data_IF_727902601284
#
_entry.id   IF_727902601284
#
_cell.length_a   1.000
_cell.length_b   1.000
_cell.length_c   1.000
_cell.angle_alpha   90.00
_cell.angle_beta   90.00
_cell.angle_gamma   90.00
#
_symmetry.space_group_name_H-M   'P 1'
#
loop_
_entity.id
_entity.type
_entity.pdbx_description
1 polymer ?
#
# COMPACT_ATOMS: atom_id res chain seq x y z
N UNK A 1 12.88 2.97 -3.74
CA UNK A 1 12.59 4.16 -2.89
C UNK A 1 11.49 5.15 -2.58
N UNK A 2 10.99 5.08 -1.28
CA UNK A 2 10.12 5.57 -1.04
C UNK A 2 10.42 7.41 -0.83
N UNK A 3 9.30 8.02 -1.21
CA UNK A 3 9.24 9.62 -0.38
C UNK A 3 8.35 9.84 0.53
N UNK A 4 8.44 11.54 0.81
CA UNK A 4 8.02 11.22 2.41
C UNK A 4 6.39 11.28 2.12
N UNK A 5 5.94 10.99 3.31
CA UNK A 5 4.27 11.18 3.60
C UNK A 5 3.75 12.28 2.89
N UNK A 6 3.97 13.63 3.04
CA UNK A 6 3.62 14.62 2.89
C UNK A 6 3.53 14.63 1.11
N UNK A 7 4.50 14.20 0.35
CA UNK A 7 4.93 14.32 -0.75
C UNK A 7 4.09 13.76 -1.81
N UNK A 8 3.78 12.34 -0.98
CA UNK A 8 2.95 11.75 -1.79
C UNK A 8 1.32 12.21 -1.41
N UNK A 9 0.85 12.62 -0.69
CA UNK A 9 -0.10 13.54 -0.51
C UNK A 9 -0.23 14.61 -1.17
N UNK A 10 0.49 15.43 -1.83
CA UNK A 10 0.50 16.66 -2.84
C UNK A 10 0.19 15.33 -4.11
N UNK A 11 0.74 14.37 -4.61
CA UNK A 11 0.26 13.78 -5.65
C UNK A 11 -0.89 13.25 -5.43
N UNK A 12 -1.60 12.74 -4.25
CA UNK A 12 -3.15 12.35 -4.39
C UNK A 12 -3.74 13.52 -4.34
N UNK A 13 -3.85 15.09 -4.12
CA UNK A 13 -4.44 16.09 -4.27
C UNK A 13 -4.29 16.38 -5.48
N UNK A 14 -2.98 16.37 -5.85
CA UNK A 14 -2.96 17.11 -7.84
C UNK A 14 -3.63 15.70 -8.32
N UNK A 15 -3.85 14.77 -8.41
CA UNK A 15 -4.49 14.06 -9.50
C UNK A 15 -6.03 13.98 -9.19
N UNK A 16 -6.86 14.66 -7.27
CA UNK A 16 -8.35 15.22 -7.24
C UNK A 16 -8.14 16.14 -7.77
N UNK A 17 -7.30 17.18 -7.77
CA UNK A 17 -7.35 18.85 -8.84
C UNK A 17 -7.85 18.43 -10.23
N UNK A 18 -6.94 17.57 -10.31
CA UNK A 18 -7.02 17.37 -12.08
C UNK A 18 -8.40 16.37 -12.46
N UNK A 19 -9.24 15.81 -11.49
CA UNK A 19 -10.25 15.23 -11.92
C UNK A 19 -11.21 16.68 -11.30
N UNK A 20 -10.98 17.07 -10.89
CA UNK A 20 -12.19 18.52 -10.29
C UNK A 20 -11.61 19.23 -11.42
N UNK A 21 -10.75 19.54 -12.23
CA UNK A 21 -11.05 20.75 -13.58
C UNK A 21 -11.34 20.14 -14.71
N UNK A 22 -11.34 18.52 -14.49
CA UNK A 22 -12.22 17.94 -15.77
C UNK A 22 -13.55 17.65 -15.45
N UNK A 23 -13.97 17.94 -14.32
CA UNK A 23 -15.14 17.64 -14.06
C UNK A 23 -16.02 16.30 -14.10
N UNK A 24 -15.06 15.62 -13.43
CA UNK A 24 -15.19 13.90 -14.31
C UNK A 24 -15.04 13.67 -12.25
N UNK A 25 -15.79 12.63 -11.65
CA UNK A 25 -15.78 11.84 -10.56
C UNK A 25 -14.77 10.51 -10.67
N UNK A 26 -13.80 11.04 -11.19
CA UNK A 26 -12.67 9.60 -11.42
C UNK A 26 -12.11 9.23 -10.09
N UNK A 27 -11.80 8.11 -9.87
CA UNK A 27 -11.31 7.10 -8.26
C UNK A 27 -10.33 7.45 -8.53
N UNK A 28 -9.64 7.60 -7.27
CA UNK A 28 -8.27 7.47 -7.15
C UNK A 28 -7.98 6.61 -6.57
N UNK A 29 -6.59 5.87 -6.80
CA UNK A 29 -6.33 4.49 -5.53
C UNK A 29 -4.56 5.30 -5.20
N UNK A 30 -4.79 5.31 -3.95
CA UNK A 30 -3.47 5.66 -3.15
C UNK A 30 -2.62 4.15 -2.92
N UNK A 31 -1.47 3.81 -3.27
CA UNK A 31 -0.47 2.45 -3.13
C UNK A 31 0.57 2.86 -2.40
N UNK A 32 0.94 2.01 -1.62
CA UNK A 32 2.25 2.25 -0.68
C UNK A 32 3.09 1.19 -0.84
N UNK A 33 3.91 1.27 -1.13
CA UNK A 33 5.32 -0.21 -1.28
C UNK A 33 6.27 -0.29 0.21
N UNK A 34 5.74 0.41 1.12
CA UNK A 34 6.76 0.43 2.10
C UNK A 34 6.28 -1.19 2.85
N UNK A 35 6.04 -1.69 1.97
CA UNK A 35 6.15 -3.40 2.91
C UNK A 35 7.59 -4.03 2.68
N UNK A 36 7.78 -3.47 1.60
CA UNK A 36 9.43 -4.28 1.07
C UNK A 36 10.58 -2.97 0.74
N UNK A 37 9.96 -1.79 0.55
CA UNK A 37 10.85 -0.78 -0.15
C UNK A 37 12.09 -0.08 1.29
N UNK A 38 13.15 -0.22 1.27
CA UNK A 38 14.18 -0.18 2.35
C UNK A 38 14.70 1.18 1.92
N UNK A 39 14.56 2.00 1.35
CA UNK A 39 14.99 3.26 1.13
C UNK A 39 13.80 4.55 1.24
N UNK A 40 14.16 5.51 1.75
CA UNK A 40 13.49 7.35 1.93
C UNK A 40 14.28 8.15 1.05
N UNK A 41 14.02 8.85 0.61
CA UNK A 41 14.48 9.84 -0.25
C UNK A 41 14.79 11.28 0.90
N UNK A 42 14.16 11.55 1.84
CA UNK A 42 14.24 12.27 3.20
C UNK A 42 13.36 11.75 3.91
N UNK A 43 14.10 12.37 5.35
CA UNK A 43 13.03 11.98 6.42
C UNK A 43 12.59 13.05 7.18
N UNK A 44 12.72 14.22 6.22
CA UNK A 44 11.88 15.96 6.89
C UNK A 44 10.18 15.58 7.36
N UNK A 45 9.46 14.72 6.79
CA UNK A 45 8.80 14.82 7.63
C UNK A 45 8.36 13.60 8.62
N UNK A 46 7.80 14.05 9.58
CA UNK A 46 7.70 13.75 11.47
C UNK A 46 7.25 11.89 11.20
N UNK A 47 6.19 11.69 10.58
CA UNK A 47 5.56 10.57 10.46
C UNK A 47 6.09 9.45 9.63
N UNK A 48 7.49 10.04 9.08
CA UNK A 48 8.18 8.96 8.27
C UNK A 48 9.36 8.59 9.46
N UNK A 49 9.85 9.46 10.23
CA UNK A 49 11.08 9.46 11.06
C UNK A 49 11.16 7.84 12.05
N UNK A 50 9.81 7.79 12.55
CA UNK A 50 9.54 6.20 13.65
C UNK A 50 10.25 5.00 12.72
N UNK A 51 10.38 5.43 10.87
CA UNK A 51 10.58 3.61 10.46
C UNK A 51 12.04 4.17 9.92
N UNK A 52 13.38 5.29 9.88
CA UNK A 52 13.96 5.26 9.43
C UNK A 52 14.78 5.05 10.56
N UNK A 53 15.78 3.77 9.84
CA UNK A 53 17.29 3.30 10.42
C UNK A 53 18.53 4.45 10.22
N UNK A 54 18.21 5.07 12.16
CA UNK A 54 19.42 6.14 11.84
C UNK A 54 20.82 5.66 11.42
N UNK A 55 21.05 4.15 12.58
CA UNK A 55 22.59 3.77 12.68
C UNK A 55 22.64 3.16 11.46
N UNK A 56 21.83 2.77 10.38
CA UNK A 56 22.45 2.45 8.92
C UNK A 56 23.33 3.43 8.10
N UNK A 57 23.17 4.86 8.52
CA UNK A 57 23.63 5.72 7.68
C UNK A 57 22.45 6.32 6.82
N UNK A 58 23.21 6.76 5.73
CA UNK A 58 22.59 7.05 4.33
C UNK A 58 23.53 6.74 3.21
N UNK A 59 22.41 6.21 1.91
CA UNK A 59 23.38 5.48 0.96
C UNK A 59 24.42 6.61 0.27
N UNK A 60 25.28 6.44 -0.92
CA UNK A 60 26.12 6.98 -1.45
C UNK A 60 25.17 7.94 -2.33
N UNK A 61 24.17 7.80 -2.52
CA UNK A 61 22.85 8.95 -3.03
C UNK A 61 22.28 9.24 -2.52
N UNK A 62 22.29 9.44 -1.19
CA UNK A 62 21.38 10.52 0.05
C UNK A 62 20.44 9.80 0.77
N UNK A 63 19.98 8.80 0.09
CA UNK A 63 19.21 7.87 0.55
C UNK A 63 19.21 7.46 2.11
N UNK A 64 18.06 7.69 2.62
CA UNK A 64 17.66 7.22 4.08
C UNK A 64 17.32 5.76 4.12
N UNK A 65 18.40 4.78 4.76
CA UNK A 65 17.47 3.29 5.38
C UNK A 65 16.13 3.93 6.42
N UNK A 66 15.37 2.39 5.60
CA UNK A 66 14.41 2.18 6.54
C UNK A 66 13.93 1.07 6.72
N UNK A 67 13.24 1.08 8.25
CA UNK A 67 12.74 -0.45 8.19
C UNK A 67 11.41 -0.69 7.86
N UNK A 68 11.32 -1.35 6.61
CA UNK A 68 10.09 -1.94 5.78
C UNK A 68 9.30 -2.64 6.44
N UNK A 69 8.05 -2.58 6.08
CA UNK A 69 6.95 -3.76 6.52
C UNK A 69 5.70 -3.67 6.83
N UNK A 70 4.68 -3.93 7.33
CA UNK A 70 3.23 -3.46 7.77
C UNK A 70 3.18 -2.56 8.58
N UNK A 71 3.47 -2.22 9.81
CA UNK A 71 3.78 -1.26 9.97
C UNK A 71 3.85 0.31 9.23
N UNK A 72 4.92 0.80 8.72
CA UNK A 72 4.83 1.95 7.84
C UNK A 72 3.83 1.88 6.70
N UNK A 73 3.46 0.68 6.39
CA UNK A 73 2.24 0.58 5.67
C UNK A 73 1.00 1.18 5.88
N UNK A 74 0.59 0.91 7.14
CA UNK A 74 -0.16 1.08 7.79
C UNK A 74 -0.53 2.67 8.32
N UNK A 75 0.82 3.26 8.72
CA UNK A 75 1.06 4.69 8.89
C UNK A 75 0.38 5.89 7.66
N UNK A 76 1.34 4.84 6.68
CA UNK A 76 1.11 5.82 5.33
C UNK A 76 -0.43 5.46 5.02
N UNK A 77 -1.06 4.53 4.89
CA UNK A 77 -2.51 4.39 4.50
C UNK A 77 -3.37 5.27 5.08
N UNK A 78 -3.29 5.47 6.60
CA UNK A 78 -3.61 6.21 7.64
C UNK A 78 -3.63 7.84 6.85
N UNK A 79 -2.79 8.24 6.79
CA UNK A 79 -2.15 9.36 6.61
C UNK A 79 -3.02 9.88 4.71
N UNK A 80 -2.97 8.83 4.35
CA UNK A 80 -3.74 8.47 2.58
C UNK A 80 -4.83 8.49 2.78
N UNK A 81 -5.31 8.14 3.39
CA UNK A 81 -6.67 7.67 3.53
C UNK A 81 -7.79 8.92 3.03
N UNK A 82 -7.64 10.01 3.63
CA UNK A 82 -8.52 11.48 2.92
C UNK A 82 -8.56 11.74 1.66
N UNK A 83 -7.41 11.57 1.09
CA UNK A 83 -6.71 11.87 0.11
C UNK A 83 -6.89 10.96 -1.65
N UNK A 84 -7.46 9.90 -1.16
CA UNK A 84 -7.70 8.54 -2.40
C UNK A 84 -9.14 8.23 -1.82
N UNK A 85 -10.08 7.45 -2.93
CA UNK A 85 -11.14 7.17 -2.46
C UNK A 85 -10.85 5.02 -2.13
N UNK A 86 -9.87 4.70 -2.75
CA UNK A 86 -9.13 3.43 -2.26
C UNK A 86 -7.49 3.44 -1.92
N UNK A 87 -7.21 2.46 -1.13
CA UNK A 87 -6.17 2.30 -0.23
C UNK A 87 -5.37 1.17 -1.01
N UNK A 88 -3.88 0.62 -1.42
CA UNK A 88 -3.63 -0.80 -1.76
C UNK A 88 -2.07 -0.42 -1.16
N UNK A 89 -1.91 -1.79 -0.26
CA UNK A 89 -0.69 -1.86 0.12
C UNK A 89 0.16 -3.01 -0.76
N UNK A 90 1.43 -3.02 -1.43
CA UNK A 90 1.83 -4.11 -2.25
C UNK A 90 2.24 -5.07 -1.28
N UNK A 91 2.78 -6.21 -1.44
CA UNK A 91 3.10 -6.88 -0.54
C UNK A 91 4.24 -8.34 -1.39
N UNK A 92 4.50 -8.53 -0.56
CA UNK A 92 5.63 -9.93 -0.95
C UNK A 92 5.46 -10.94 -1.00
N UNK A 93 4.19 -11.45 -0.27
CA UNK A 93 3.45 -12.93 -0.36
C UNK A 93 2.26 -12.63 -0.12
N UNK A 94 1.08 -13.66 -0.98
CA UNK A 94 0.04 -13.97 -0.64
C UNK A 94 -0.05 -14.30 0.19
N UNK A 95 -0.25 -13.73 1.44
CA UNK A 95 -0.80 -13.95 2.92
C UNK A 95 -2.02 -12.84 3.29
N UNK A 96 -3.12 -13.97 3.92
CA UNK A 96 -4.15 -13.24 4.12
C UNK A 96 -4.31 -12.60 5.72
N UNK A 97 -3.71 -13.40 7.06
CA UNK A 97 -3.46 -12.63 7.63
C UNK A 97 -2.58 -11.38 7.55
N UNK A 98 -1.80 -10.86 7.09
CA UNK A 98 -1.41 -9.97 6.73
C UNK A 98 -2.42 -8.95 5.67
N UNK A 99 -3.15 -9.39 5.08
CA UNK A 99 -4.03 -8.74 4.68
C UNK A 99 -5.02 -8.13 5.70
N UNK A 100 -5.32 -9.41 6.54
CA UNK A 100 -6.52 -8.73 7.38
C UNK A 100 -5.80 -7.65 8.65
N UNK A 101 -4.35 -7.70 8.67
CA UNK A 101 -3.81 -6.76 9.90
C UNK A 101 -4.16 -5.48 9.16
N UNK A 102 -3.47 -5.03 7.69
CA UNK A 102 -4.01 -4.17 7.32
C UNK A 102 -5.11 -3.42 6.84
N UNK A 103 -6.14 -4.32 6.76
CA UNK A 103 -7.54 -4.15 6.50
C UNK A 103 -8.03 -3.26 7.92
N UNK A 104 -8.15 -4.11 9.03
CA UNK A 104 -7.91 -3.42 10.21
C UNK A 104 -7.86 -3.14 11.01
N UNK A 105 -5.98 -2.46 10.37
CA UNK A 105 -5.41 -1.30 10.80
C UNK A 105 -5.36 0.35 10.47
N UNK A 106 -5.74 -0.06 9.00
CA UNK A 106 -6.87 1.51 8.43
C UNK A 106 -7.90 1.47 8.88
N UNK A 107 -8.54 0.26 8.88
CA UNK A 107 -10.27 0.72 8.96
C UNK A 107 -10.80 1.36 10.68
N UNK A 108 -9.80 0.73 11.32
CA UNK A 108 -9.86 1.31 13.04
C UNK A 108 -9.76 2.55 12.94
N UNK A 109 -8.97 3.63 11.86
CA UNK A 109 -9.32 4.93 11.68
C UNK A 109 -10.33 5.70 11.00
N UNK A 110 -10.37 4.87 9.79
CA UNK A 110 -11.11 5.23 8.78
C UNK A 110 -12.35 4.05 8.49
N UNK A 111 -13.08 3.91 9.21
CA UNK A 111 -14.27 3.02 8.88
C UNK A 111 -14.65 2.57 7.48
N UNK A 112 -15.12 1.91 7.13
CA UNK A 112 -15.77 1.83 5.70
C UNK A 112 -14.92 1.86 4.85
N UNK A 113 -13.79 2.24 5.08
CA UNK A 113 -11.98 2.64 3.91
C UNK A 113 -12.16 1.18 2.82
N UNK A 114 -12.41 1.92 1.74
CA UNK A 114 -12.58 0.81 0.39
C UNK A 114 -10.68 0.85 0.25
N UNK A 115 -10.73 -0.85 0.10
CA UNK A 115 -9.34 -1.65 -0.18
C UNK A 115 -9.34 -2.07 -1.50
N UNK A 116 -8.21 -2.21 -2.16
CA UNK A 116 -7.75 -2.93 -3.34
C UNK A 116 -7.01 -3.77 -2.99
N UNK A 117 -6.55 -4.58 -3.23
CA UNK A 117 -5.74 -5.83 -3.62
C UNK A 117 -5.33 -6.33 -4.64
N UNK A 118 -4.04 -6.54 -5.19
CA UNK A 118 -3.28 -7.40 -6.23
C UNK A 118 -3.05 -8.53 -6.09
N UNK A 119 -4.16 -9.46 -6.37
CA UNK A 119 -3.38 -10.99 -6.57
C UNK A 119 -2.25 -11.29 -7.46
N UNK A 120 -1.38 -10.85 -7.01
CA UNK A 120 0.44 -10.64 -7.95
C UNK A 120 0.27 -12.04 -8.95
N UNK A 121 0.79 -12.23 -9.83
CA UNK A 121 1.52 -13.16 -10.48
C UNK A 121 2.82 -13.46 -10.40
N UNK A 122 3.62 -13.02 -9.84
CA UNK A 122 4.85 -13.09 -9.45
C UNK A 122 4.91 -13.68 -8.43
N UNK A 123 3.70 -14.08 -7.51
CA UNK A 123 3.88 -15.01 -6.50
C UNK A 123 3.50 -16.27 -7.21
N UNK A 124 4.46 -17.36 -6.80
CA UNK A 124 4.13 -18.53 -6.82
C UNK A 124 3.40 -19.27 -5.82
N UNK A 125 1.93 -19.40 -6.21
CA UNK A 125 0.93 -19.43 -5.59
C UNK A 125 0.75 -20.97 -4.88
N UNK A 126 0.88 -21.86 -5.44
CA UNK A 126 1.03 -23.30 -5.10
C UNK A 126 2.18 -23.50 -4.19
N UNK A 127 3.26 -22.82 -4.02
CA UNK A 127 4.25 -23.19 -3.24
C UNK A 127 3.87 -22.68 -1.85
N UNK A 128 3.09 -21.40 -1.68
CA UNK A 128 2.69 -20.57 -0.88
C UNK A 128 1.92 -20.95 -0.35
N UNK A 129 0.43 -21.29 -0.77
CA UNK A 129 -0.65 -21.60 -0.53
C UNK A 129 -1.77 -22.88 -0.67
N UNK A 130 -2.27 -23.37 -0.03
CA UNK A 130 -2.99 -24.86 -0.57
C UNK A 130 -3.97 -24.54 -1.45
N UNK A 131 -4.15 -25.56 -2.06
CA UNK A 131 -5.51 -25.53 -3.36
C UNK A 131 -6.63 -24.85 -2.75
N UNK A 132 -7.01 -25.11 -1.24
CA UNK A 132 -8.22 -24.53 -0.48
C UNK A 132 -8.23 -23.12 -0.51
N UNK A 133 -7.05 -22.98 0.29
CA UNK A 133 -6.85 -21.48 0.36
C UNK A 133 -6.88 -20.62 -0.95
N UNK A 134 -5.92 -20.73 -1.80
CA UNK A 134 -6.08 -20.34 -3.16
C UNK A 134 -7.61 -20.13 -3.39
N UNK A 135 -8.46 -21.02 -3.58
CA UNK A 135 -9.98 -21.52 -3.77
C UNK A 135 -10.94 -20.20 -2.99
N UNK A 136 -10.26 -19.98 -2.12
CA UNK A 136 -11.30 -19.13 -1.35
C UNK A 136 -10.51 -17.62 -1.28
N UNK A 137 -9.14 -17.17 -1.44
CA UNK A 137 -8.10 -16.03 -1.28
C UNK A 137 -9.48 -14.84 -1.52
N UNK A 138 -9.67 -14.84 -2.67
CA UNK A 138 -10.68 -13.48 -3.22
C UNK A 138 -11.80 -13.27 -2.13
N UNK A 139 -12.43 -14.54 -1.74
CA UNK A 139 -13.74 -13.95 -1.14
C UNK A 139 -13.06 -13.50 -0.17
N UNK A 140 -12.22 -14.30 0.70
CA UNK A 140 -12.15 -13.71 2.38
C UNK A 140 -11.27 -12.56 2.38
N UNK A 141 -10.58 -11.75 1.00
CA UNK A 141 -9.90 -10.46 0.81
C UNK A 141 -11.26 -9.37 0.48
N UNK A 142 -12.52 -9.97 0.27
CA UNK A 142 -13.71 -9.10 -0.22
C UNK A 142 -14.48 -9.28 1.55
N UNK A 143 -13.78 -10.19 2.33
CA UNK A 143 -14.66 -9.54 3.63
C UNK A 143 -14.41 -8.44 4.00
N UNK A 144 -13.14 -8.70 4.17
CA UNK A 144 -12.13 -7.88 5.05
C UNK A 144 -11.90 -6.33 4.20
N UNK A 145 -12.74 -6.21 3.13
CA UNK A 145 -13.18 -4.42 2.44
C UNK A 145 -11.59 -4.23 1.36
N UNK A 146 -11.34 -5.88 0.65
CA UNK A 146 -10.77 -5.48 -0.44
C UNK A 146 -11.73 -5.39 -1.92
N UNK A 147 -12.23 -4.37 -1.86
CA UNK A 147 -13.52 -4.26 -3.04
C UNK A 147 -13.24 -4.31 -4.12
N UNK A 148 -11.67 -3.52 -5.09
CA UNK A 148 -11.11 -3.77 -6.20
C UNK A 148 -9.85 -4.93 -6.25
N UNK A 149 -10.09 -6.11 -6.78
CA UNK A 149 -9.07 -6.64 -7.14
C UNK A 149 -8.35 -6.88 -8.15
N UNK A 150 -7.15 -7.58 -8.50
CA UNK A 150 -6.83 -7.58 -9.49
C UNK A 150 -5.36 -8.64 -10.09
N UNK A 151 -5.03 -9.18 -10.85
CA UNK A 151 -4.06 -10.05 -11.16
C UNK A 151 -3.17 -8.56 -12.32
N UNK A 152 -1.91 -8.35 -12.14
CA UNK A 152 -1.37 -7.23 -12.68
C UNK A 152 -0.74 -7.51 -14.01
N UNK A 153 -0.45 -8.93 -14.39
CA UNK A 153 0.11 -9.40 -15.71
C UNK A 153 -0.58 -10.51 -16.46
N UNK A 154 -1.26 -10.88 -15.89
CA UNK A 154 -2.72 -11.80 -15.85
C UNK A 154 -2.66 -11.98 -17.93
N UNK A 155 -2.30 -11.06 -18.55
CA UNK A 155 -2.64 -10.97 -20.14
C UNK A 155 -1.17 -10.83 -20.57
N UNK A 156 -0.52 -11.40 -19.76
CA UNK A 156 1.59 -11.43 -20.40
C UNK A 156 1.45 -12.17 -20.40
N UNK A 157 1.35 -13.51 -19.18
CA UNK A 157 1.48 -14.81 -19.25
C UNK A 157 0.32 -15.90 -19.85
#
# INVERSE_FOLDING_TARGET
VLIPTAAHIRNLNAARLAADVMGTPTLVVARTDAEAAKLLTSDIDERDRPFVDYDAGRTVEGFYQVRNGIEPCIARAIAYAPHADLIWCETSKPDLAQAKKFAEGVRRHHPGKLLAYNCSPSFNWKKNLDDATIAKFQRELGAMGYKFQFITLAGFH
#
